data_IF_947195117114
#
_entry.id   IF_947195117114
#
_cell.length_a   1.000
_cell.length_b   1.000
_cell.length_c   1.000
_cell.angle_alpha   90.00
_cell.angle_beta   90.00
_cell.angle_gamma   90.00
#
_symmetry.space_group_name_H-M   'P 1'
#
loop_
_entity.id
_entity.type
_entity.pdbx_description
1 polymer ?
#
# COMPACT_ATOMS: atom_id res chain seq x y z
N UNK A 1 -0.61 18.74 -11.96
CA UNK A 1 -0.72 17.59 -10.41
C UNK A 1 0.48 17.21 -10.07
N UNK A 2 1.13 17.13 -8.81
CA UNK A 2 2.11 16.61 -8.52
C UNK A 2 1.81 15.50 -7.47
N UNK A 3 2.48 14.60 -7.73
CA UNK A 3 2.66 13.18 -6.94
C UNK A 3 3.94 13.02 -5.99
N UNK A 4 3.83 13.13 -4.97
CA UNK A 4 5.10 12.46 -3.80
C UNK A 4 4.86 10.85 -4.23
N UNK A 5 6.12 10.34 -4.60
CA UNK A 5 6.54 9.00 -4.67
C UNK A 5 7.76 8.34 -3.13
N UNK A 6 7.12 7.36 -2.53
CA UNK A 6 7.99 7.63 -1.32
C UNK A 6 9.15 6.27 -1.83
N UNK A 7 10.27 7.03 -1.77
CA UNK A 7 11.74 6.80 -2.90
C UNK A 7 12.54 6.31 -1.49
N UNK A 8 12.27 5.58 -0.71
CA UNK A 8 13.20 4.75 0.40
C UNK A 8 14.05 3.66 -0.31
N UNK A 9 12.86 2.73 -0.56
CA UNK A 9 13.05 1.64 -1.22
C UNK A 9 11.78 1.13 -1.65
N UNK A 10 12.19 0.05 -2.89
CA UNK A 10 10.95 -0.60 -3.21
C UNK A 10 10.79 -0.02 -4.87
N UNK A 11 9.39 -0.54 -5.07
CA UNK A 11 9.01 -0.27 -6.68
C UNK A 11 8.20 1.28 -6.97
N UNK A 12 9.11 2.13 -6.80
CA UNK A 12 8.81 3.43 -6.98
C UNK A 12 9.24 3.86 -7.87
N UNK A 13 9.74 3.38 -9.02
CA UNK A 13 10.40 3.71 -10.60
C UNK A 13 9.02 3.51 -11.26
N UNK A 14 8.66 2.30 -11.49
CA UNK A 14 7.08 1.54 -12.04
C UNK A 14 6.03 2.47 -11.92
N UNK A 15 6.26 2.93 -10.79
CA UNK A 15 4.74 3.84 -10.20
C UNK A 15 5.00 5.22 -10.91
N UNK A 16 6.43 6.22 -10.57
CA UNK A 16 6.27 7.19 -11.24
C UNK A 16 6.21 6.93 -13.08
N UNK A 17 6.31 5.74 -13.50
CA UNK A 17 6.32 5.81 -15.18
C UNK A 17 5.23 5.69 -15.80
N UNK A 18 4.02 5.10 -14.59
CA UNK A 18 2.71 4.77 -14.73
C UNK A 18 2.51 6.43 -14.71
N UNK A 19 2.68 6.83 -13.51
CA UNK A 19 2.34 8.65 -13.45
C UNK A 19 2.11 9.74 -14.19
N UNK A 20 3.62 9.36 -14.80
CA UNK A 20 4.24 10.48 -15.64
C UNK A 20 3.16 10.03 -17.12
N UNK A 21 3.09 9.08 -17.68
CA UNK A 21 2.21 8.05 -18.65
C UNK A 21 0.72 9.25 -18.72
N UNK A 22 0.41 9.17 -17.37
CA UNK A 22 -1.12 9.32 -17.31
C UNK A 22 -0.51 11.24 -17.24
N UNK A 23 0.46 11.47 -17.27
CA UNK A 23 0.59 13.78 -17.09
C UNK A 23 0.86 14.22 -15.52
N UNK A 24 0.78 13.51 -14.81
CA UNK A 24 1.44 13.53 -12.65
C UNK A 24 3.05 14.07 -13.66
N UNK A 25 3.47 14.91 -12.60
CA UNK A 25 4.51 15.23 -12.21
C UNK A 25 4.65 14.52 -10.76
N UNK A 26 5.75 13.73 -11.11
CA UNK A 26 6.32 12.79 -9.59
C UNK A 26 7.38 13.72 -8.68
N UNK A 27 7.46 13.80 -7.38
CA UNK A 27 8.34 14.25 -7.06
C UNK A 27 8.74 12.74 -5.55
N UNK A 28 9.91 12.73 -6.02
CA UNK A 28 10.83 11.60 -5.32
C UNK A 28 10.62 11.97 -3.98
N UNK A 29 10.37 11.17 -2.66
CA UNK A 29 10.16 11.70 -1.34
C UNK A 29 11.35 10.34 -0.94
N UNK A 30 12.87 11.15 -0.25
CA UNK A 30 13.57 10.53 0.09
C UNK A 30 13.89 11.23 1.24
N UNK A 31 13.98 12.17 1.50
CA UNK A 31 14.31 13.03 3.26
C UNK A 31 13.22 14.28 3.47
N UNK A 32 13.38 14.15 4.94
CA UNK A 32 12.59 14.99 5.39
C UNK A 32 12.25 16.57 4.86
N UNK A 33 12.99 17.05 3.94
CA UNK A 33 12.88 18.32 3.40
C UNK A 33 12.17 18.31 1.81
N UNK A 34 12.17 16.53 1.37
CA UNK A 34 11.56 16.79 0.16
C UNK A 34 9.78 17.23 0.40
N UNK A 35 9.40 17.11 1.87
CA UNK A 35 7.81 16.80 2.14
C UNK A 35 8.02 18.77 2.29
N UNK A 36 8.56 19.58 2.21
CA UNK A 36 8.62 20.99 2.52
C UNK A 36 7.20 21.55 1.53
N UNK A 37 7.90 20.85 -0.21
CA UNK A 37 6.79 20.79 -1.12
C UNK A 37 5.52 20.33 -1.00
N UNK A 38 4.53 20.99 -1.19
CA UNK A 38 3.23 20.80 -1.47
C UNK A 38 3.10 19.74 -2.74
N UNK A 39 2.57 18.80 -2.24
CA UNK A 39 1.69 17.46 -3.17
C UNK A 39 0.03 17.08 -2.93
N UNK A 40 -0.17 16.62 -4.43
CA UNK A 40 -1.34 16.59 -4.17
C UNK A 40 -1.95 15.24 -3.99
N UNK A 41 -0.88 14.13 -3.93
CA UNK A 41 -1.52 12.88 -3.20
C UNK A 41 0.03 12.39 -3.14
N UNK A 42 0.06 11.25 -2.39
CA UNK A 42 1.29 10.39 -2.09
C UNK A 42 1.06 8.92 -2.69
N UNK A 43 2.23 8.14 -3.44
CA UNK A 43 2.01 6.76 -3.47
C UNK A 43 3.33 6.36 -2.37
N UNK A 44 2.67 5.36 -1.77
CA UNK A 44 3.29 4.33 -1.01
C UNK A 44 3.64 2.90 -1.80
N UNK A 45 5.11 2.78 -2.26
CA UNK A 45 5.09 1.90 -2.94
C UNK A 45 5.22 0.56 -2.49
N UNK A 46 5.56 -0.83 -3.52
CA UNK A 46 5.72 -1.81 -2.79
C UNK A 46 7.10 -2.30 -2.42
N UNK A 47 7.85 -3.25 -1.53
CA UNK A 47 8.97 -2.79 -1.06
C UNK A 47 9.03 -3.86 0.27
N UNK A 48 10.21 -3.76 0.94
CA UNK A 48 10.23 -4.80 2.15
C UNK A 48 9.92 -3.05 3.43
N UNK A 49 8.38 -3.47 3.66
CA UNK A 49 7.95 -2.47 5.05
C UNK A 49 8.76 -1.76 6.25
N UNK A 50 9.61 -2.96 6.91
CA UNK A 50 10.33 -2.71 7.65
C UNK A 50 11.74 -2.10 7.50
N UNK A 51 12.10 -2.20 6.27
CA UNK A 51 13.03 -1.06 5.84
C UNK A 51 12.88 0.28 5.45
N UNK A 52 11.79 0.29 4.66
CA UNK A 52 11.18 1.41 4.65
C UNK A 52 10.76 2.06 6.21
N UNK A 53 9.86 1.77 7.15
CA UNK A 53 9.80 2.54 8.47
C UNK A 53 10.50 2.56 8.92
N UNK A 54 11.85 1.67 9.04
CA UNK A 54 13.19 2.54 9.59
C UNK A 54 13.81 3.36 9.02
N UNK A 55 13.42 3.54 7.96
CA UNK A 55 14.27 4.55 7.02
C UNK A 55 13.14 6.32 7.40
N UNK A 56 12.11 5.60 7.20
CA UNK A 56 11.04 7.02 7.51
C UNK A 56 11.32 7.90 9.09
N UNK A 57 11.44 6.52 9.80
CA UNK A 57 12.04 7.33 11.55
C UNK A 57 13.20 7.89 11.57
N UNK A 58 14.09 7.34 10.49
CA UNK A 58 15.60 7.65 10.88
C UNK A 58 15.53 8.77 9.68
N UNK A 59 15.24 9.56 9.24
CA UNK A 59 14.88 10.26 7.47
C UNK A 59 13.95 11.60 8.31
N UNK A 60 13.17 11.31 9.65
CA UNK A 60 12.09 12.31 10.19
C UNK A 60 11.26 12.57 9.54
N UNK A 61 10.61 11.65 8.77
CA UNK A 61 9.78 11.59 7.45
C UNK A 61 7.94 11.23 8.11
N UNK A 62 7.83 10.15 9.13
CA UNK A 62 7.18 9.57 9.98
C UNK A 62 5.52 10.55 9.84
N UNK A 63 6.18 11.08 11.05
CA UNK A 63 5.19 12.14 11.63
C UNK A 63 4.43 12.81 10.68
N UNK A 64 5.17 13.77 9.81
CA UNK A 64 4.83 14.95 8.70
C UNK A 64 4.30 14.16 7.60
N UNK A 65 4.39 12.55 6.89
CA UNK A 65 3.47 11.76 5.83
C UNK A 65 2.45 11.88 6.82
N UNK A 66 2.28 11.00 8.07
CA UNK A 66 1.31 10.99 8.61
C UNK A 66 0.11 11.84 9.34
N UNK A 67 0.64 12.90 9.75
CA UNK A 67 -0.64 14.12 9.37
C UNK A 67 -1.11 14.73 8.38
N UNK A 68 0.06 14.73 7.20
CA UNK A 68 -0.99 14.87 5.75
C UNK A 68 -1.51 13.98 5.50
N UNK A 69 -1.40 12.92 5.29
CA UNK A 69 -2.36 11.81 5.28
C UNK A 69 -3.77 12.13 6.20
N UNK A 70 -3.56 12.43 7.09
CA UNK A 70 -4.82 12.83 8.40
C UNK A 70 -5.81 13.70 7.97
N UNK A 71 -5.08 14.76 7.33
CA UNK A 71 -5.07 16.38 7.19
C UNK A 71 -6.08 15.71 5.73
N UNK A 72 -5.86 14.55 5.38
CA UNK A 72 -6.68 14.16 4.08
C UNK A 72 -6.03 14.42 2.42
N UNK A 73 -4.48 14.25 2.78
CA UNK A 73 -3.71 14.05 1.62
C UNK A 73 -4.28 12.81 0.92
N UNK A 74 -4.44 12.21 -0.43
CA UNK A 74 -4.98 11.16 -1.15
C UNK A 74 -3.30 10.14 -1.37
N UNK A 75 -3.89 8.97 -0.40
CA UNK A 75 -2.84 7.63 -1.20
C UNK A 75 -3.11 7.18 -1.55
N UNK A 76 -2.08 6.13 -2.53
CA UNK A 76 -2.30 4.91 -3.30
C UNK A 76 -0.69 3.99 -2.34
N UNK A 77 -1.27 2.74 -1.63
CA UNK A 77 -0.82 2.07 -1.14
C UNK A 77 -0.69 1.17 -1.47
N UNK A 78 0.45 0.20 -2.08
CA UNK A 78 0.66 -0.89 -2.68
C UNK A 78 1.25 -2.05 -1.85
N UNK A 79 1.27 -2.61 -1.64
CA UNK A 79 1.93 -3.89 -0.68
C UNK A 79 2.34 -4.01 0.43
N UNK A 80 3.42 -3.56 0.33
CA UNK A 80 4.90 -2.70 1.69
C UNK A 80 4.00 -1.35 2.18
N UNK A 81 3.33 -0.80 1.15
CA UNK A 81 2.63 0.76 1.47
C UNK A 81 1.54 0.22 2.18
N UNK A 82 1.01 -0.82 1.88
CA UNK A 82 -0.65 -1.10 2.95
C UNK A 82 -0.67 -1.54 4.19
N UNK A 83 1.06 -2.37 3.76
CA UNK A 83 1.47 -2.86 5.69
C UNK A 83 1.87 -1.36 6.27
N UNK A 84 2.26 -0.17 5.76
CA UNK A 84 2.66 0.76 6.50
C UNK A 84 1.50 1.86 6.66
N UNK A 85 0.59 1.94 6.15
CA UNK A 85 -0.98 2.11 6.49
C UNK A 85 -1.71 2.05 7.26
N UNK A 86 -2.01 0.56 7.27
CA UNK A 86 -2.63 -0.28 8.13
C UNK A 86 -2.44 0.06 9.62
N UNK A 87 -3.45 0.24 10.45
CA UNK A 87 -4.20 0.55 11.74
C UNK A 87 -3.23 -0.61 12.76
N UNK A 88 -3.10 -1.74 12.57
CA UNK A 88 -2.68 -2.99 12.88
C UNK A 88 -2.06 -3.96 12.18
N UNK A 89 -1.02 -4.67 12.39
CA UNK A 89 -0.09 -5.74 11.77
C UNK A 89 0.38 -6.67 12.27
N UNK A 90 0.16 -8.30 11.94
CA UNK A 90 -0.07 -9.37 12.34
C UNK A 90 1.06 -9.82 11.77
N UNK A 91 0.88 -11.79 12.25
CA UNK A 91 2.03 -12.43 11.61
C UNK A 91 3.45 -12.20 12.24
N UNK A 92 3.45 -11.20 13.43
CA UNK A 92 4.63 -11.42 13.92
C UNK A 92 5.16 -12.51 14.91
N UNK A 93 5.66 -13.95 13.75
CA UNK A 93 6.62 -14.85 14.33
C UNK A 93 7.84 -14.53 15.22
N UNK A 94 7.80 -14.27 16.74
CA UNK A 94 8.72 -14.22 16.94
C UNK A 94 10.14 -14.04 16.15
N UNK A 95 10.82 -12.58 15.89
CA UNK A 95 11.90 -12.78 15.48
C UNK A 95 12.46 -12.81 15.91
N UNK A 96 13.64 -14.23 15.55
CA UNK A 96 14.16 -15.09 16.41
C UNK A 96 15.38 -13.96 17.40
N UNK A 97 15.86 -15.00 18.67
CA UNK A 97 16.64 -14.17 19.28
C UNK A 97 17.62 -13.87 18.76
N UNK A 98 18.27 -13.30 17.38
CA UNK A 98 19.16 -13.25 16.57
C UNK A 98 19.22 -12.29 15.64
N UNK A 99 17.87 -10.99 15.86
CA UNK A 99 17.54 -10.12 15.05
C UNK A 99 18.23 -8.64 16.24
N UNK A 100 19.60 -8.89 15.90
CA UNK A 100 19.99 -7.28 16.03
C UNK A 100 19.80 -6.08 15.78
N UNK A 101 18.92 -6.27 14.29
CA UNK A 101 18.56 -4.96 13.89
C UNK A 101 17.31 -4.25 14.06
N UNK A 102 16.31 -5.16 14.86
CA UNK A 102 14.74 -4.32 14.85
C UNK A 102 14.64 -3.84 16.43
N UNK A 103 14.62 -2.41 17.22
CA UNK A 103 14.54 -2.67 18.29
C UNK A 103 13.22 -2.92 19.14
N UNK A 104 13.10 -3.40 20.12
CA UNK A 104 11.99 -4.36 20.22
C UNK A 104 11.01 -3.60 20.60
N UNK A 105 10.81 -2.14 20.57
CA UNK A 105 9.79 -0.83 20.81
C UNK A 105 9.01 -1.14 19.70
N UNK A 106 9.46 -1.48 18.46
CA UNK A 106 9.04 -1.42 17.08
C UNK A 106 8.40 -2.82 16.55
N UNK A 107 8.55 -3.51 17.45
CA UNK A 107 8.05 -4.95 16.89
C UNK A 107 6.39 -4.89 17.23
N UNK A 108 5.60 -4.65 16.36
CA UNK A 108 4.21 -5.13 16.29
C UNK A 108 3.36 -3.94 16.54
N UNK A 109 4.30 -2.43 16.67
CA UNK A 109 3.22 -1.13 16.00
C UNK A 109 3.21 -0.92 14.53
N UNK A 110 1.85 -0.50 14.24
CA UNK A 110 1.62 0.36 12.87
C UNK A 110 3.09 1.40 12.79
N UNK A 111 2.95 1.81 11.33
CA UNK A 111 3.68 2.72 11.02
C UNK A 111 3.01 3.78 11.14
N UNK A 112 2.38 4.26 9.76
CA UNK A 112 1.19 5.47 9.64
C UNK A 112 -0.16 5.40 11.07
N UNK A 113 -0.77 3.66 10.78
CA UNK A 113 -2.18 3.83 11.62
C UNK A 113 -2.80 4.55 11.12
N UNK A 114 -3.48 4.88 9.62
CA UNK A 114 -4.59 6.05 9.22
C UNK A 114 -5.27 4.92 8.56
N UNK A 115 -5.09 3.36 8.63
CA UNK A 115 -6.10 2.64 7.48
C UNK A 115 -6.48 1.81 8.38
N UNK A 116 -7.80 2.12 8.96
CA UNK A 116 -8.32 0.88 9.95
C UNK A 116 -8.94 -0.32 9.09
N UNK A 117 -8.02 -1.06 9.12
CA UNK A 117 -7.58 -2.62 8.90
C UNK A 117 -6.24 -3.49 9.58
N UNK A 118 -6.45 -4.66 9.99
CA UNK A 118 -5.40 -5.50 10.45
C UNK A 118 -4.92 -6.24 9.01
N UNK A 119 -3.77 -5.77 9.10
CA UNK A 119 -2.89 -6.36 7.52
C UNK A 119 -1.63 -7.73 8.09
N UNK A 120 -1.60 -8.76 7.74
CA UNK A 120 -0.76 -10.08 7.90
C UNK A 120 0.28 -10.03 6.93
N UNK A 121 1.09 -9.88 7.41
CA UNK A 121 3.09 -9.78 6.53
C UNK A 121 2.86 -11.61 5.90
N UNK A 122 3.02 -11.56 4.54
CA UNK A 122 3.61 -12.84 3.96
C UNK A 122 2.66 -14.07 4.14
N UNK A 123 1.35 -13.78 4.09
CA UNK A 123 0.56 -14.53 4.17
C UNK A 123 0.11 -15.82 4.00
N UNK A 124 0.57 -15.71 2.01
CA UNK A 124 0.55 -16.99 1.66
C UNK A 124 1.90 -17.98 1.26
N UNK A 125 2.61 -17.88 2.23
CA UNK A 125 3.60 -18.62 2.55
C UNK A 125 4.98 -18.61 1.77
N UNK A 126 5.89 -19.22 1.78
CA UNK A 126 7.48 -18.71 0.79
C UNK A 126 7.24 -19.80 -0.51
N UNK A 127 6.29 -20.74 -0.49
CA UNK A 127 6.73 -21.52 -2.14
C UNK A 127 5.40 -21.09 -2.52
N UNK A 128 4.43 -20.14 -2.07
CA UNK A 128 3.04 -19.91 -3.21
C UNK A 128 3.00 -18.28 -3.03
N UNK A 129 4.19 -17.58 -2.12
CA UNK A 129 4.39 -16.35 -1.83
C UNK A 129 4.22 -15.12 -3.54
N UNK A 130 4.57 -15.50 -4.58
CA UNK A 130 3.76 -15.09 -5.48
C UNK A 130 2.72 -15.77 -6.52
N UNK A 131 1.33 -15.16 -7.12
CA UNK A 131 0.66 -15.67 -8.06
C UNK A 131 0.06 -14.63 -8.70
N UNK A 132 -0.41 -14.98 -9.52
CA UNK A 132 -2.16 -13.86 -10.34
C UNK A 132 -3.02 -14.17 -10.26
N UNK A 133 -4.22 -13.13 -10.48
CA UNK A 133 -5.51 -13.33 -10.27
C UNK A 133 -5.76 -12.51 -11.17
N UNK A 134 -7.28 -12.20 -11.26
CA UNK A 134 -8.02 -11.04 -11.62
C UNK A 134 -9.75 -11.12 -10.84
N UNK A 135 -9.93 -9.78 -10.80
CA UNK A 135 -11.25 -9.03 -9.97
C UNK A 135 -11.71 -8.19 -10.79
N UNK A 136 -12.69 -7.85 -10.35
CA UNK A 136 -13.54 -6.43 -10.81
C UNK A 136 -12.98 -5.61 -9.24
N UNK A 137 -12.71 -4.44 -9.74
CA UNK A 137 -12.69 -3.34 -8.37
C UNK A 137 -13.39 -2.04 -8.74
N UNK A 138 -14.12 -2.22 -7.62
CA UNK A 138 -14.96 -1.12 -7.40
C UNK A 138 -14.51 0.42 -7.20
N UNK A 139 -15.00 1.00 -8.16
CA UNK A 139 -14.76 2.47 -8.38
C UNK A 139 -13.77 2.99 -9.42
N UNK A 140 -13.06 1.53 -10.30
CA UNK A 140 -12.47 2.12 -11.79
C UNK A 140 -13.49 1.98 -12.82
N UNK A 141 -12.85 3.02 -13.77
CA UNK A 141 -13.40 2.97 -15.29
C UNK A 141 -13.32 1.38 -15.80
N UNK A 142 -14.56 1.36 -16.25
CA UNK A 142 -15.11 0.16 -16.84
C UNK A 142 -15.36 -1.02 -15.37
N UNK A 143 -15.56 -0.67 -14.44
CA UNK A 143 -15.64 -1.39 -13.03
C UNK A 143 -15.89 -3.41 -13.44
N UNK A 144 -16.52 -3.22 -14.49
CA UNK A 144 -17.56 -4.47 -15.01
C UNK A 144 -16.13 -5.56 -15.48
N UNK A 145 -15.36 -4.92 -16.18
CA UNK A 145 -14.09 -5.12 -16.92
C UNK A 145 -13.11 -5.63 -15.65
N UNK A 146 -12.88 -6.78 -15.49
CA UNK A 146 -11.66 -7.62 -14.49
C UNK A 146 -10.40 -6.85 -14.61
N UNK A 147 -9.61 -6.68 -13.68
CA UNK A 147 -8.24 -5.92 -13.46
C UNK A 147 -7.29 -6.86 -12.92
N UNK A 148 -6.33 -7.19 -13.62
CA UNK A 148 -5.36 -8.18 -13.29
C UNK A 148 -4.29 -8.15 -12.47
N UNK A 149 -4.14 -9.02 -11.71
CA UNK A 149 -3.81 -8.90 -9.76
C UNK A 149 -2.15 -9.70 -10.21
N UNK A 150 -1.34 -8.83 -9.37
CA UNK A 150 -0.12 -9.55 -9.89
C UNK A 150 0.19 -9.50 -7.75
N UNK A 151 0.32 -10.73 -7.53
CA UNK A 151 0.55 -10.63 -5.75
C UNK A 151 2.20 -11.15 -5.76
N UNK A 152 3.35 -10.68 -4.75
CA UNK A 152 4.64 -10.31 -4.74
C UNK A 152 5.18 -10.79 -3.94
N UNK A 153 4.79 -11.73 -2.73
CA UNK A 153 5.15 -12.08 -0.88
C UNK A 153 4.10 -11.29 -0.30
N UNK A 154 2.84 -10.90 -1.14
CA UNK A 154 2.07 -10.42 -0.63
C UNK A 154 1.60 -10.44 0.56
N UNK A 155 0.93 -8.84 1.34
CA UNK A 155 0.00 -9.46 2.82
C UNK A 155 -1.06 -9.48 2.38
N UNK A 156 -1.97 -9.89 3.39
CA UNK A 156 -3.43 -10.48 3.80
C UNK A 156 -4.14 -9.52 4.87
N UNK A 157 -5.47 -8.67 3.79
CA UNK A 157 -5.95 -8.20 4.67
C UNK A 157 -6.77 -8.68 5.85
N UNK A 158 -6.72 -9.43 6.89
CA UNK A 158 -7.36 -10.22 8.16
C UNK A 158 -8.80 -9.40 8.94
N UNK A 159 -8.60 -8.51 8.43
CA UNK A 159 -9.84 -7.64 9.28
C UNK A 159 -10.32 -5.91 8.95
N UNK A 160 -11.27 -5.93 8.76
CA UNK A 160 -11.65 -4.34 8.68
C UNK A 160 -12.36 -3.79 9.80
N UNK A 161 -11.62 -3.30 10.34
CA UNK A 161 -11.79 -2.66 11.65
C UNK A 161 -12.87 -1.09 11.91
N UNK A 162 -12.87 -0.60 10.74
CA UNK A 162 -13.33 0.78 10.91
C UNK A 162 -15.10 0.50 10.57
N UNK A 163 -15.42 -0.56 10.94
CA UNK A 163 -16.78 -0.91 10.51
C UNK A 163 -17.13 -0.60 8.48
N UNK A 164 -18.41 0.39 8.23
CA UNK A 164 -18.91 0.41 7.02
C UNK A 164 -18.23 1.53 6.25
N UNK A 165 -17.41 2.59 7.03
CA UNK A 165 -16.44 3.39 6.61
C UNK A 165 -14.97 2.78 5.50
N UNK A 166 -14.72 1.47 5.85
CA UNK A 166 -14.03 0.94 5.28
C UNK A 166 -14.82 -0.01 4.15
N UNK A 167 -14.22 0.62 3.04
CA UNK A 167 -14.92 -0.09 1.42
C UNK A 167 -14.27 -1.23 0.95
N UNK A 168 -14.30 -2.57 1.06
CA UNK A 168 -13.69 -3.67 0.67
C UNK A 168 -14.36 -3.47 -1.21
N UNK A 169 -12.89 -2.60 -1.59
CA UNK A 169 -12.82 -2.17 -3.11
C UNK A 169 -12.39 -3.76 -4.32
N UNK A 170 -11.93 -4.63 -3.88
CA UNK A 170 -11.54 -5.99 -4.40
C UNK A 170 -11.82 -6.85 -3.30
N UNK A 171 -12.10 -8.22 -4.36
CA UNK A 171 -11.97 -9.10 -3.05
C UNK A 171 -11.79 -10.64 -4.68
N UNK A 172 -11.15 -11.60 -3.91
CA UNK A 172 -10.54 -12.76 -4.56
C UNK A 172 -11.54 -13.83 -3.84
N UNK A 173 -12.15 -14.77 -4.58
CA UNK A 173 -12.85 -15.84 -4.19
C UNK A 173 -11.80 -17.29 -3.57
N UNK A 174 -10.32 -17.16 -4.60
CA UNK A 174 -9.92 -18.75 -5.17
C UNK A 174 -8.22 -18.01 -4.30
N UNK A 175 -8.05 -18.60 -3.61
CA UNK A 175 -5.95 -18.50 -3.42
C UNK A 175 -5.28 -19.51 -4.20
N UNK A 176 -4.55 -19.61 -4.13
CA UNK A 176 -3.39 -20.45 -4.88
C UNK A 176 -3.11 -21.82 -4.21
N UNK A 177 -3.45 -21.65 -3.21
CA UNK A 177 -3.42 -23.32 -2.08
C UNK A 177 -4.68 -24.15 -2.29
N UNK A 178 -5.81 -23.14 -3.46
CA UNK A 178 -6.66 -24.04 -3.23
C UNK A 178 -8.13 -23.60 -2.53
N UNK A 179 -8.12 -23.03 -1.57
CA UNK A 179 -8.40 -22.36 0.00
C UNK A 179 -9.81 -21.50 -0.99
N UNK A 180 -10.74 -21.62 -0.73
CA UNK A 180 -11.59 -20.38 -1.10
C UNK A 180 -12.88 -19.88 -0.12
N UNK A 181 -12.95 -18.55 -0.34
CA UNK A 181 -13.35 -17.79 0.54
C UNK A 181 -13.31 -16.23 0.54
N UNK A 182 -13.80 -15.00 0.64
CA UNK A 182 -14.14 -13.94 0.41
C UNK A 182 -12.70 -13.08 1.05
N UNK A 183 -11.97 -13.19 0.45
CA UNK A 183 -10.33 -12.34 0.54
C UNK A 183 -9.98 -11.12 0.17
N UNK A 184 -10.15 -9.80 0.73
CA UNK A 184 -10.12 -9.28 0.62
C UNK A 184 -8.41 -8.64 0.07
N UNK A 185 -8.40 -8.14 -0.72
CA UNK A 185 -7.37 -7.76 -1.51
C UNK A 185 -7.21 -6.50 -1.80
N UNK A 186 -8.15 -5.49 -1.56
CA UNK A 186 -7.85 -3.73 -1.77
C UNK A 186 -9.08 -3.58 -1.33
N UNK A 187 -8.98 -2.56 -0.41
CA UNK A 187 -9.94 -1.66 0.75
C UNK A 187 -9.54 0.03 -0.02
N UNK A 188 -10.52 0.67 0.06
CA UNK A 188 -10.36 2.38 0.12
C UNK A 188 -11.44 2.62 1.66
N UNK A 189 -9.99 3.50 2.25
CA UNK A 189 -10.84 4.46 3.60
C UNK A 189 -10.75 5.73 2.82
N UNK A 190 -11.79 7.07 3.20
CA UNK A 190 -11.48 8.05 3.33
C UNK A 190 -10.76 8.43 2.04
N UNK A 191 -10.00 9.37 2.03
CA UNK A 191 -8.59 9.16 0.58
C UNK A 191 -7.60 8.33 0.69
N UNK A 192 -7.82 7.07 1.19
CA UNK A 192 -6.65 6.25 1.21
C UNK A 192 -7.21 4.84 0.10
N UNK A 193 -6.59 4.30 -0.44
CA UNK A 193 -6.47 3.29 -1.27
C UNK A 193 -5.24 2.26 -1.00
N UNK A 194 -5.60 1.06 -0.35
CA UNK A 194 -4.89 0.04 0.00
C UNK A 194 -4.58 -1.18 -0.81
N UNK A 195 -3.42 -1.43 -1.68
CA UNK A 195 -4.04 -2.71 -2.51
C UNK A 195 -2.77 -3.62 -1.71
N UNK A 196 -3.01 -5.17 -1.88
CA UNK A 196 -2.19 -6.09 -1.73
C UNK A 196 -1.54 -6.58 -2.78
N UNK A 197 -1.76 -5.98 -3.59
CA UNK A 197 -1.08 -6.47 -5.02
C UNK A 197 -0.32 -5.46 -5.63
N UNK A 198 -0.01 -5.49 -7.02
CA UNK A 198 1.02 -4.59 -7.47
C UNK A 198 0.60 -4.11 -8.81
N UNK A 199 -0.27 -3.38 -8.62
CA UNK A 199 -1.37 -2.43 -9.91
C UNK A 199 -0.19 -2.15 -10.95
N UNK A 200 0.96 -1.82 -10.56
CA UNK A 200 2.35 -1.19 -11.11
C UNK A 200 2.92 -2.05 -12.49
N UNK A 201 2.81 -3.11 -12.39
CA UNK A 201 3.37 -4.56 -12.80
C UNK A 201 2.54 -5.06 -14.36
N UNK A 202 1.33 -4.70 -13.96
CA UNK A 202 0.67 -5.16 -14.98
C UNK A 202 -0.04 -4.69 -16.49
N UNK A 203 0.77 -3.70 -16.37
CA UNK A 203 0.21 -2.67 -17.66
C UNK A 203 -1.28 -2.08 -17.81
N UNK A 204 -1.97 -2.32 -16.30
CA UNK A 204 -2.99 -1.88 -16.90
C UNK A 204 -3.10 -0.23 -15.62
N UNK A 205 -3.53 1.16 -15.98
CA UNK A 205 -3.38 2.12 -15.65
C UNK A 205 -4.70 2.35 -14.54
N UNK A 206 -5.64 1.82 -14.89
CA UNK A 206 -7.33 2.18 -14.00
C UNK A 206 -6.60 2.22 -12.54
N UNK A 207 -6.01 1.50 -11.67
CA UNK A 207 -5.58 1.83 -10.17
C UNK A 207 -5.54 3.51 -10.10
N UNK A 208 -3.88 4.10 -10.90
CA UNK A 208 -3.46 4.89 -10.71
C UNK A 208 -4.11 5.97 -11.31
N UNK A 209 -5.20 5.87 -12.73
CA UNK A 209 -6.17 7.19 -12.64
C UNK A 209 -7.43 7.34 -11.78
N UNK A 210 -7.73 6.10 -10.90
CA UNK A 210 -8.73 6.02 -10.00
C UNK A 210 -8.20 7.08 -8.82
N UNK A 211 -6.92 6.81 -8.64
CA UNK A 211 -6.01 7.30 -7.54
C UNK A 211 -6.24 8.92 -7.65
N UNK A 212 -5.56 8.99 -9.13
CA UNK A 212 -5.19 10.97 -9.38
C UNK A 212 -6.83 11.38 -9.46
N UNK A 213 -7.85 10.66 -10.00
CA UNK A 213 -8.64 11.14 -9.15
C UNK A 213 -9.31 11.60 -8.46
N UNK A 214 -8.84 11.05 -7.16
CA UNK A 214 -8.71 11.51 -5.94
C UNK A 214 -7.93 12.83 -5.89
N UNK A 215 -6.95 13.38 -5.85
CA UNK A 215 -6.11 14.28 -6.22
C UNK A 215 -6.62 15.71 -6.33
N UNK A 216 -6.89 16.60 -6.19
CA UNK A 216 -7.21 17.79 -6.43
C UNK A 216 -5.96 18.81 -6.81
N UNK A 217 -6.08 19.43 -7.71
CA UNK A 217 -5.05 20.48 -8.46
C UNK A 217 -5.35 21.69 -7.69
#
# INVERSE_FOLDING_TARGET
MRIGVLALQGAFIEHEQILKELGAECAELRKSSDLDKEVDGIVLPGGESTVQRKLLEELGMLETIKKKIQQGLPVLATCAGLILLAESVSGQREARKTALIEPRSLRGQACFATLPVTVRRNAYGRQLGSFSSSANIRGLREEERPFPLEFIRAPYIESVCGGEEVEPIAVIEKLPDGSRGKNIVGVRYQNQIGLAFHPELVGDTRCHEMFLSMCHA
#
